data_IF_812406903488
#
_entry.id   IF_812406903488
#
_cell.length_a   1.000
_cell.length_b   1.000
_cell.length_c   1.000
_cell.angle_alpha   90.00
_cell.angle_beta   90.00
_cell.angle_gamma   90.00
#
_symmetry.space_group_name_H-M   'P 1'
#
loop_
_entity.id
_entity.type
_entity.pdbx_description
1 polymer ?
#
# COMPACT_ATOMS: atom_id res chain seq x y z
N UNK A 1 37.80 28.06 10.43
CA UNK A 1 36.31 28.66 10.86
C UNK A 1 35.53 27.48 10.30
N UNK A 2 34.83 27.08 10.92
CA UNK A 2 33.47 25.97 10.71
C UNK A 2 32.21 26.90 11.02
N UNK A 3 31.03 27.04 9.70
CA UNK A 3 29.72 27.68 10.12
C UNK A 3 28.81 26.76 9.17
N UNK A 4 28.03 26.31 9.89
CA UNK A 4 27.10 24.97 9.41
C UNK A 4 26.24 25.78 8.74
N UNK A 5 26.23 23.89 7.60
CA UNK A 5 24.98 23.59 7.21
C UNK A 5 23.80 24.87 7.07
N UNK A 6 23.56 25.35 5.67
CA UNK A 6 22.42 26.11 5.59
C UNK A 6 21.61 24.93 5.02
N UNK A 7 20.83 23.91 5.10
CA UNK A 7 20.05 23.44 5.00
C UNK A 7 18.50 23.96 3.99
N UNK A 8 18.89 25.01 2.61
CA UNK A 8 17.99 25.21 1.65
C UNK A 8 17.17 23.99 1.29
N UNK A 9 15.78 24.20 0.20
CA UNK A 9 14.83 23.37 0.34
C UNK A 9 15.26 21.88 -0.11
N UNK A 10 15.23 21.03 1.09
CA UNK A 10 15.47 19.86 -0.15
C UNK A 10 14.01 19.46 -0.40
N UNK A 11 13.53 19.76 -1.70
CA UNK A 11 12.29 18.52 -2.42
C UNK A 11 12.04 17.03 -2.98
N UNK A 12 11.75 16.52 -2.28
CA UNK A 12 11.76 14.58 -1.70
C UNK A 12 10.59 14.15 -1.09
N UNK A 13 10.74 13.19 -0.59
CA UNK A 13 9.98 12.89 -0.07
C UNK A 13 10.93 11.87 1.38
N UNK A 14 10.46 11.26 2.32
CA UNK A 14 11.21 10.68 3.75
C UNK A 14 10.34 9.87 4.29
N UNK A 15 10.81 8.28 4.10
CA UNK A 15 9.93 7.23 4.56
C UNK A 15 10.48 7.08 5.99
N UNK A 16 9.18 6.92 6.75
CA UNK A 16 9.21 6.49 8.23
C UNK A 16 9.06 5.14 8.34
N UNK A 17 10.16 4.33 8.58
CA UNK A 17 10.44 2.93 9.19
C UNK A 17 10.24 1.60 8.52
N UNK A 18 11.18 0.80 9.20
CA UNK A 18 10.90 -0.39 8.20
C UNK A 18 11.92 -1.56 7.61
N UNK A 19 12.79 -0.65 6.98
CA UNK A 19 13.77 -1.09 5.91
C UNK A 19 15.37 -0.13 6.05
N UNK A 20 16.53 -0.45 5.53
CA UNK A 20 17.89 -0.31 5.46
C UNK A 20 17.93 1.05 5.12
N UNK A 21 16.99 1.61 4.46
CA UNK A 21 17.27 3.28 4.42
C UNK A 21 16.60 4.11 4.93
N UNK A 22 17.06 4.30 5.91
CA UNK A 22 16.60 5.39 7.25
C UNK A 22 16.81 6.70 7.01
N UNK A 23 16.31 7.52 6.56
CA UNK A 23 15.87 8.97 6.15
C UNK A 23 16.85 9.67 5.06
N UNK A 24 16.99 8.38 3.99
CA UNK A 24 17.35 9.26 2.67
C UNK A 24 16.26 10.16 2.15
N UNK A 25 16.61 11.11 1.02
CA UNK A 25 16.15 12.17 1.01
C UNK A 25 15.57 11.98 -0.64
N UNK A 26 14.89 11.60 -0.64
CA UNK A 26 14.52 11.01 -2.50
C UNK A 26 14.61 11.87 -3.17
N UNK A 27 15.14 12.42 -4.17
CA UNK A 27 15.22 13.53 -5.19
C UNK A 27 14.83 13.11 -6.34
N UNK A 28 15.12 11.78 -6.69
CA UNK A 28 15.12 10.94 -8.14
C UNK A 28 13.58 10.94 -8.39
N UNK A 29 13.32 11.57 -9.71
CA UNK A 29 12.07 11.55 -10.34
C UNK A 29 11.31 9.95 -10.73
N UNK A 30 12.17 8.82 -10.46
CA UNK A 30 11.95 7.44 -10.44
C UNK A 30 12.07 6.82 -9.46
N UNK A 31 11.62 7.47 -7.92
CA UNK A 31 12.11 6.32 -6.91
C UNK A 31 10.95 5.46 -6.76
N UNK A 32 11.53 4.40 -6.15
CA UNK A 32 10.71 3.12 -5.88
C UNK A 32 10.60 2.33 -4.56
N UNK A 33 9.58 2.45 -3.95
CA UNK A 33 9.42 1.45 -2.70
C UNK A 33 8.81 -0.12 -2.68
N UNK A 34 9.33 -0.69 -1.56
CA UNK A 34 8.39 -2.12 -1.98
C UNK A 34 7.91 -2.47 -0.46
N UNK A 35 6.80 -2.59 -0.47
CA UNK A 35 6.19 -2.75 0.95
C UNK A 35 5.14 -4.07 1.13
N UNK A 36 4.82 -4.45 2.10
CA UNK A 36 3.49 -5.58 2.09
C UNK A 36 2.53 -5.01 2.18
N UNK A 37 1.19 -6.45 1.64
CA UNK A 37 0.51 -5.51 2.64
C UNK A 37 -0.25 -5.47 4.48
N UNK A 38 -0.80 -4.45 4.79
CA UNK A 38 -0.62 -3.96 6.38
C UNK A 38 0.54 -3.35 6.69
N UNK A 39 1.78 -3.04 6.02
CA UNK A 39 2.89 -2.00 5.96
C UNK A 39 2.38 -0.99 6.15
N UNK A 40 2.93 0.33 6.46
CA UNK A 40 2.76 1.40 6.40
C UNK A 40 3.81 2.08 5.92
N UNK A 41 3.63 3.17 4.81
CA UNK A 41 4.49 4.08 4.15
C UNK A 41 4.11 5.05 5.00
N UNK A 42 4.65 6.25 5.59
CA UNK A 42 5.24 7.47 6.08
C UNK A 42 5.82 8.28 4.92
N UNK A 43 4.95 9.33 4.45
CA UNK A 43 5.39 10.15 3.63
C UNK A 43 5.49 11.63 4.14
N UNK A 44 6.57 12.56 4.22
CA UNK A 44 6.85 13.58 5.14
C UNK A 44 6.88 14.74 4.02
N UNK A 45 6.26 15.82 4.64
CA UNK A 45 6.14 17.06 3.75
C UNK A 45 8.00 17.95 4.60
N UNK A 46 7.57 18.67 3.20
CA UNK A 46 8.65 19.71 3.82
C UNK A 46 8.57 20.64 4.77
N UNK A 47 9.63 21.10 5.80
CA UNK A 47 9.54 21.97 7.51
C UNK A 47 10.22 22.54 7.12
N UNK A 48 10.76 23.60 7.71
CA UNK A 48 11.38 24.84 7.91
C UNK A 48 10.84 25.06 9.18
N UNK A 49 12.11 24.99 10.59
CA UNK A 49 12.20 25.06 11.87
C UNK A 49 12.61 26.78 12.16
N UNK A 50 13.23 27.84 10.89
CA UNK A 50 13.55 28.84 11.35
C UNK A 50 13.35 29.52 10.25
N UNK A 51 12.90 31.19 10.43
CA UNK A 51 12.35 32.16 9.34
C UNK A 51 13.27 32.70 8.55
N UNK A 52 14.37 31.77 8.46
CA UNK A 52 15.38 32.18 7.75
C UNK A 52 15.01 32.01 6.27
N UNK A 53 14.16 31.11 6.15
CA UNK A 53 13.56 30.97 4.34
C UNK A 53 12.01 31.82 4.36
N UNK A 54 12.34 32.73 3.38
CA UNK A 54 11.39 33.48 3.14
C UNK A 54 10.18 32.31 3.12
N UNK A 55 8.45 33.00 3.36
CA UNK A 55 7.33 32.09 3.44
C UNK A 55 7.02 31.87 2.13
N UNK A 56 7.50 32.57 1.03
CA UNK A 56 6.77 32.73 -0.23
C UNK A 56 7.90 31.77 -1.55
N UNK A 57 9.28 31.23 -0.56
CA UNK A 57 10.34 30.39 -1.12
C UNK A 57 10.04 28.85 -0.04
N UNK A 58 8.90 28.55 0.92
CA UNK A 58 8.52 27.90 1.45
C UNK A 58 7.82 26.37 0.23
N UNK A 59 8.19 25.51 0.59
CA UNK A 59 7.86 24.55 -0.57
C UNK A 59 6.99 24.28 0.00
N UNK A 60 5.52 24.17 -0.94
CA UNK A 60 4.49 23.60 -1.32
C UNK A 60 3.65 22.80 -2.20
N UNK A 61 3.44 21.89 -1.65
CA UNK A 61 2.60 20.65 -2.98
C UNK A 61 1.33 19.90 -2.04
N UNK A 62 0.82 19.49 -3.57
CA UNK A 62 -0.61 18.56 -3.35
C UNK A 62 0.31 17.26 -4.14
N UNK A 63 -0.36 16.31 -3.28
CA UNK A 63 -0.20 14.87 -3.63
C UNK A 63 -1.49 14.30 -4.00
N UNK A 64 -0.88 12.97 -5.47
CA UNK A 64 -2.12 12.73 -5.75
C UNK A 64 -1.63 11.25 -6.07
N UNK A 65 -2.67 10.48 -5.75
CA UNK A 65 -2.05 8.83 -6.22
C UNK A 65 -3.15 8.74 -7.70
N UNK A 66 -2.29 8.63 -8.40
CA UNK A 66 -2.75 8.62 -9.43
C UNK A 66 -2.63 7.22 -10.18
N UNK A 67 -3.14 6.81 -11.91
CA UNK A 67 -2.75 5.88 -12.41
C UNK A 67 -1.25 6.29 -13.21
N UNK A 68 -0.72 4.76 -13.83
CA UNK A 68 0.24 4.51 -14.18
C UNK A 68 0.80 5.98 -15.40
N UNK A 69 -0.49 6.02 -16.58
CA UNK A 69 0.03 7.33 -17.36
C UNK A 69 -0.03 8.32 -17.33
N UNK A 70 -0.67 8.54 -15.69
CA UNK A 70 -0.69 9.64 -15.14
C UNK A 70 0.65 10.26 -14.53
N UNK A 71 1.28 8.85 -14.04
CA UNK A 71 2.52 9.12 -13.60
C UNK A 71 3.52 9.86 -14.12
N UNK A 72 3.22 8.58 -15.57
CA UNK A 72 4.45 9.04 -16.78
C UNK A 72 4.24 10.43 -17.03
N UNK A 73 3.43 11.37 -17.38
CA UNK A 73 3.06 12.02 -17.71
C UNK A 73 3.44 13.80 -16.80
N UNK A 74 3.36 13.04 -15.73
CA UNK A 74 3.15 13.79 -14.34
C UNK A 74 2.59 14.95 -14.48
N UNK A 75 0.53 14.00 -14.16
CA UNK A 75 -0.31 15.23 -14.67
C UNK A 75 -1.23 14.41 -14.03
N UNK A 76 -2.15 14.68 -12.65
CA UNK A 76 -3.34 14.24 -12.31
C UNK A 76 -4.23 14.42 -13.12
N UNK A 77 -5.25 13.01 -13.40
CA UNK A 77 -6.35 13.58 -14.09
C UNK A 77 -7.61 14.70 -13.62
N UNK A 78 -7.36 14.51 -12.40
CA UNK A 78 -8.92 14.91 -11.60
C UNK A 78 -8.25 15.75 -10.53
N UNK A 79 -9.10 16.99 -9.63
CA UNK A 79 -9.34 16.98 -8.33
C UNK A 79 -8.99 15.95 -7.30
N UNK A 80 -10.29 14.95 -7.91
CA UNK A 80 -10.84 13.97 -6.96
C UNK A 80 -9.42 12.74 -6.37
N UNK A 81 -8.55 12.64 -7.19
CA UNK A 81 -7.25 12.21 -7.35
C UNK A 81 -6.29 12.66 -5.69
N UNK A 82 -6.47 13.85 -5.44
CA UNK A 82 -5.72 14.36 -3.90
C UNK A 82 -5.50 13.58 -3.11
N UNK A 83 -4.61 13.01 -2.89
CA UNK A 83 -3.99 12.23 -1.47
C UNK A 83 -3.65 13.11 -0.01
N UNK A 84 -2.92 14.27 -0.62
CA UNK A 84 -2.25 14.53 0.73
C UNK A 84 -2.25 16.26 0.06
N UNK A 85 -2.42 16.83 1.45
CA UNK A 85 -2.15 18.67 0.92
C UNK A 85 -0.90 18.85 1.95
N UNK A 86 0.42 19.15 1.05
CA UNK A 86 1.64 19.29 2.31
C UNK A 86 1.59 21.55 2.40
N UNK A 87 0.51 21.85 3.07
CA UNK A 87 0.07 23.19 2.96
C UNK A 87 0.88 24.22 4.29
N UNK A 88 1.48 22.78 5.56
CA UNK A 88 1.73 24.12 6.57
C UNK A 88 3.67 23.47 7.01
N UNK A 89 4.23 24.55 5.82
CA UNK A 89 5.51 24.01 5.91
C UNK A 89 6.25 24.65 7.33
N UNK A 90 5.74 25.90 7.65
CA UNK A 90 5.98 26.17 9.81
C UNK A 90 5.58 25.29 10.74
N UNK A 91 4.89 24.42 10.65
CA UNK A 91 3.86 23.92 11.43
C UNK A 91 4.95 23.44 13.11
N UNK A 92 4.09 23.98 14.01
CA UNK A 92 4.61 24.57 15.07
C UNK A 92 4.59 22.55 16.03
N UNK A 93 4.26 21.84 15.05
CA UNK A 93 4.45 20.47 15.98
C UNK A 93 5.68 19.61 15.10
N UNK A 94 6.11 20.29 14.50
CA UNK A 94 7.16 19.28 13.42
C UNK A 94 6.28 19.18 11.64
N UNK A 95 7.00 18.28 10.71
CA UNK A 95 6.58 18.20 9.81
C UNK A 95 4.83 17.56 9.36
N UNK A 96 4.23 18.33 9.01
CA UNK A 96 3.10 17.31 8.62
C UNK A 96 3.59 15.66 7.77
N UNK A 97 2.57 14.68 7.85
CA UNK A 97 2.81 13.46 7.06
C UNK A 97 1.74 13.28 6.77
N UNK A 98 1.88 12.28 5.73
CA UNK A 98 1.19 11.28 5.37
C UNK A 98 1.05 10.01 5.68
N UNK A 99 0.30 9.21 6.59
CA UNK A 99 0.49 7.67 6.75
C UNK A 99 -0.41 6.71 5.72
N UNK A 100 -0.04 6.09 5.09
CA UNK A 100 -0.67 5.48 3.51
C UNK A 100 -0.49 3.78 4.64
N UNK A 101 -1.55 3.09 4.79
CA UNK A 101 -1.31 1.71 4.97
C UNK A 101 -2.10 0.71 4.23
N UNK A 102 -1.39 0.17 3.54
CA UNK A 102 -1.50 -0.97 2.34
C UNK A 102 -2.25 -2.13 2.70
N UNK A 103 -3.16 -1.64 2.82
CA UNK A 103 -4.28 -2.50 3.29
C UNK A 103 -5.36 -2.96 2.19
N UNK A 104 -5.93 -4.34 2.19
CA UNK A 104 -6.54 -4.86 1.23
C UNK A 104 -8.33 -4.64 1.12
N UNK A 105 -8.61 -4.11 2.34
CA UNK A 105 -10.18 -3.66 2.26
C UNK A 105 -10.21 -2.36 3.22
N UNK A 106 -10.42 -1.35 2.73
CA UNK A 106 -11.07 -0.11 3.61
C UNK A 106 -12.42 0.36 4.10
N UNK A 107 -12.67 0.45 5.08
CA UNK A 107 -13.95 0.72 5.45
C UNK A 107 -14.19 2.28 5.26
N UNK A 108 -13.45 2.66 4.71
CA UNK A 108 -13.68 4.20 3.74
C UNK A 108 -14.09 4.07 2.56
N UNK A 109 -15.18 4.69 1.92
CA UNK A 109 -15.57 5.05 0.75
C UNK A 109 -14.47 5.78 -0.56
N UNK A 110 -13.94 6.51 0.12
CA UNK A 110 -13.17 6.84 -0.20
C UNK A 110 -11.31 6.46 -0.14
N UNK A 111 -11.29 5.38 0.81
CA UNK A 111 -10.34 5.23 0.93
C UNK A 111 -9.34 4.43 0.11
N UNK A 112 -7.95 4.13 -0.12
CA UNK A 112 -7.24 3.16 -0.80
C UNK A 112 -7.64 1.86 -0.84
N UNK A 113 -7.85 0.65 -1.37
CA UNK A 113 -7.78 -0.62 -1.04
C UNK A 113 -6.36 -0.79 -2.20
N UNK A 114 -5.36 -1.97 -1.56
CA UNK A 114 -4.11 -2.64 -1.84
C UNK A 114 -3.78 -3.81 -2.27
N UNK A 115 -3.74 -4.43 -3.24
CA UNK A 115 -3.69 -5.52 -3.93
C UNK A 115 -1.87 -6.17 -3.64
N UNK A 116 -1.62 -7.59 -3.62
CA UNK A 116 -0.29 -8.08 -4.08
C UNK A 116 0.00 -7.57 -5.50
N UNK A 117 0.74 -8.18 -5.83
CA UNK A 117 1.58 -7.65 -7.65
C UNK A 117 1.67 -6.60 -7.92
N UNK A 118 0.56 -5.60 -7.06
CA UNK A 118 0.32 -4.60 -8.04
C UNK A 118 1.45 -3.27 -7.67
N UNK A 119 1.37 -2.24 -8.67
CA UNK A 119 2.17 -1.29 -8.54
C UNK A 119 1.29 0.22 -8.44
N UNK A 120 1.54 0.84 -7.38
CA UNK A 120 0.66 2.19 -7.42
C UNK A 120 1.55 3.47 -7.88
N UNK A 121 0.94 4.78 -7.91
CA UNK A 121 1.35 5.85 -8.27
C UNK A 121 1.72 6.96 -7.57
N UNK A 122 2.32 7.74 -7.04
CA UNK A 122 2.11 8.91 -6.32
C UNK A 122 3.41 10.10 -7.27
N UNK A 123 2.59 11.22 -7.61
CA UNK A 123 3.24 12.54 -7.76
C UNK A 123 2.82 13.98 -6.72
N UNK A 124 3.62 14.74 -7.02
CA UNK A 124 3.62 16.12 -6.26
C UNK A 124 3.38 17.09 -7.45
N UNK A 125 2.75 17.97 -7.48
CA UNK A 125 2.61 19.20 -8.15
C UNK A 125 2.32 20.26 -6.85
N UNK A 126 3.42 21.17 -6.80
CA UNK A 126 3.99 22.54 -6.41
C UNK A 126 2.27 23.31 -6.37
N UNK A 127 2.07 24.27 -5.14
CA UNK A 127 0.59 24.83 -5.14
C UNK A 127 0.90 26.05 -5.89
N UNK A 128 1.77 27.10 -5.40
CA UNK A 128 1.98 28.03 -5.99
C UNK A 128 2.95 28.33 -7.49
N UNK A 129 3.49 27.24 -7.80
CA UNK A 129 3.98 27.17 -8.72
C UNK A 129 3.96 26.23 -10.15
N UNK A 130 3.71 26.89 -10.97
CA UNK A 130 3.90 25.78 -12.23
C UNK A 130 5.06 25.24 -12.73
N UNK A 131 5.03 24.20 -12.48
CA UNK A 131 6.21 23.88 -12.75
C UNK A 131 6.18 22.22 -13.71
N UNK A 132 6.68 22.08 -15.01
CA UNK A 132 6.09 20.66 -15.47
C UNK A 132 7.12 19.45 -15.11
N UNK A 133 8.32 19.30 -14.55
CA UNK A 133 8.29 18.45 -13.57
C UNK A 133 7.72 18.23 -12.34
N UNK A 134 7.65 17.06 -11.69
CA UNK A 134 6.95 16.37 -10.27
C UNK A 134 7.80 15.54 -10.11
N UNK A 135 8.05 15.55 -8.22
CA UNK A 135 8.81 14.39 -7.79
C UNK A 135 7.49 13.45 -7.93
N UNK A 136 8.15 11.93 -8.11
CA UNK A 136 7.27 10.44 -8.06
C UNK A 136 7.77 9.76 -7.54
N UNK A 137 6.66 8.73 -6.87
CA UNK A 137 7.27 8.35 -6.46
C UNK A 137 6.10 6.71 -7.00
N UNK A 138 7.01 5.19 -7.15
CA UNK A 138 6.15 3.93 -7.42
C UNK A 138 6.42 3.46 -6.34
N UNK A 139 5.21 2.80 -5.54
CA UNK A 139 5.06 1.72 -4.54
C UNK A 139 4.36 0.54 -4.80
N UNK A 140 5.69 -0.61 -5.11
CA UNK A 140 5.35 -2.06 -5.57
C UNK A 140 4.47 -2.59 -3.96
N UNK A 141 3.84 -3.56 -3.91
CA UNK A 141 2.92 -4.33 -3.02
C UNK A 141 3.16 -5.80 -3.32
N UNK A 142 4.80 -6.24 -2.66
CA UNK A 142 5.30 -7.46 -2.80
C UNK A 142 3.94 -8.46 -2.60
N UNK A 143 3.88 -9.41 -3.67
CA UNK A 143 2.97 -10.18 -3.59
C UNK A 143 4.28 -11.83 -2.65
N UNK A 144 2.80 -12.52 -2.67
CA UNK A 144 3.53 -13.73 -1.59
C UNK A 144 3.74 -14.81 -2.91
N UNK A 145 5.03 -14.89 -3.81
CA UNK A 145 5.39 -15.46 -4.58
C UNK A 145 4.83 -17.49 -4.20
N UNK A 146 3.68 -17.58 -4.36
CA UNK A 146 3.45 -19.11 -4.37
C UNK A 146 4.37 -19.29 -5.77
N UNK A 147 6.01 -20.36 -5.76
CA UNK A 147 6.06 -21.40 -6.66
C UNK A 147 4.85 -21.80 -7.37
N UNK A 148 4.24 -21.27 -8.40
CA UNK A 148 3.28 -22.23 -9.08
C UNK A 148 4.58 -23.26 -9.70
N UNK A 149 4.59 -24.51 -9.85
CA UNK A 149 5.26 -25.66 -10.30
C UNK A 149 5.53 -25.18 -12.20
N UNK A 150 6.68 -24.47 -12.34
CA UNK A 150 7.12 -24.68 -13.96
C UNK A 150 5.90 -24.47 -14.98
N UNK A 151 5.72 -22.94 -15.38
CA UNK A 151 5.13 -23.32 -17.02
C UNK A 151 6.88 -23.18 -17.96
N UNK A 152 7.19 -23.85 -17.81
CA UNK A 152 7.98 -24.43 -18.83
C UNK A 152 7.25 -24.31 -20.65
N UNK A 153 7.52 -23.03 -21.05
CA UNK A 153 7.24 -23.03 -21.91
C UNK A 153 8.11 -23.74 -23.09
N UNK A 154 7.36 -24.76 -23.68
CA UNK A 154 8.04 -25.63 -24.93
C UNK A 154 7.13 -25.30 -26.25
N UNK A 155 8.12 -24.39 -27.21
CA UNK A 155 7.43 -24.00 -27.99
C UNK A 155 8.00 -24.65 -29.06
N UNK A 156 7.26 -26.41 -29.60
CA UNK A 156 7.18 -27.06 -30.71
C UNK A 156 5.94 -28.41 -30.69
N UNK A 157 4.71 -28.06 -30.79
CA UNK A 157 4.76 -29.50 -31.62
C UNK A 157 3.23 -28.65 -32.54
N UNK A 158 3.36 -28.81 -33.70
CA UNK A 158 2.46 -28.23 -34.72
C UNK A 158 1.36 -29.75 -35.14
N UNK A 159 0.20 -28.93 -35.63
CA UNK A 159 -1.23 -29.85 -36.33
C UNK A 159 -1.83 -30.96 -35.82
N UNK A 160 -2.84 -30.44 -35.39
CA UNK A 160 -3.75 -31.47 -35.56
C UNK A 160 -3.94 -32.48 -36.74
N UNK A 161 -5.07 -33.70 -36.93
CA UNK A 161 -6.32 -34.36 -36.12
C UNK A 161 -6.65 -35.44 -36.04
N UNK A 162 -7.37 -36.27 -35.03
CA UNK A 162 -8.07 -37.11 -35.16
C UNK A 162 -9.09 -37.91 -34.51
N UNK A 163 -10.18 -37.95 -34.85
CA UNK A 163 -10.85 -39.28 -34.58
C UNK A 163 -11.60 -38.97 -32.60
N UNK A 164 -12.98 -38.76 -32.77
CA UNK A 164 -14.01 -39.44 -31.49
C UNK A 164 -14.58 -40.76 -32.12
N UNK A 165 -15.35 -41.84 -31.31
CA UNK A 165 -15.41 -41.43 -29.88
C UNK A 165 -15.75 -42.33 -28.85
N UNK A 166 -15.45 -42.31 -27.43
CA UNK A 166 -16.66 -42.88 -26.94
C UNK A 166 -16.97 -42.59 -25.21
N UNK A 167 -18.14 -42.81 -25.34
CA UNK A 167 -19.10 -41.65 -24.47
C UNK A 167 -18.91 -43.07 -22.88
N UNK A 168 -18.21 -42.75 -22.01
CA UNK A 168 -18.97 -43.40 -20.73
C UNK A 168 -19.20 -42.25 -19.70
N UNK A 169 -20.39 -42.06 -19.19
CA UNK A 169 -21.63 -41.55 -18.31
C UNK A 169 -21.14 -42.06 -17.32
N UNK A 170 -20.16 -41.74 -16.09
CA UNK A 170 -20.26 -42.51 -14.72
C UNK A 170 -21.36 -41.42 -13.59
N UNK A 171 -22.44 -41.84 -13.82
CA UNK A 171 -23.37 -41.40 -12.40
C UNK A 171 -22.69 -41.66 -11.35
N UNK A 172 -22.34 -40.48 -10.61
CA UNK A 172 -22.27 -40.84 -9.38
C UNK A 172 -23.50 -40.79 -8.03
N UNK A 173 -24.30 -41.39 -7.92
CA UNK A 173 -25.64 -41.81 -6.80
C UNK A 173 -24.42 -42.23 -5.35
N UNK A 174 -24.83 -40.83 -4.19
CA UNK A 174 -24.62 -41.51 -3.24
C UNK A 174 -23.42 -42.15 -2.27
N UNK A 175 -23.44 -41.38 -1.33
CA UNK A 175 -24.23 -41.37 -0.29
C UNK A 175 -23.32 -40.47 1.06
N UNK A 176 -24.16 -40.22 1.79
CA UNK A 176 -24.23 -39.37 3.29
C UNK A 176 -23.59 -39.75 4.18
N UNK A 177 -22.90 -38.71 4.96
CA UNK A 177 -23.25 -38.26 6.43
C UNK A 177 -23.13 -37.02 6.96
N UNK A 178 -24.06 -36.07 6.79
CA UNK A 178 -23.92 -35.09 7.57
C UNK A 178 -24.18 -35.43 8.87
N UNK A 179 -23.47 -34.73 10.19
CA UNK A 179 -23.39 -35.00 11.37
C UNK A 179 -25.16 -34.30 11.58
N UNK A 180 -25.92 -35.18 12.19
CA UNK A 180 -26.96 -34.23 13.23
C UNK A 180 -26.68 -33.78 14.53
N UNK A 181 -26.46 -32.83 14.71
CA UNK A 181 -26.47 -32.09 15.84
C UNK A 181 -28.31 -32.00 16.74
N UNK A 182 -28.43 -33.18 17.31
CA UNK A 182 -29.61 -32.88 17.30
C UNK A 182 -29.19 -32.19 19.33
N UNK A 183 -29.95 -31.37 20.04
CA UNK A 183 -29.55 -30.70 21.32
C UNK A 183 -30.53 -31.40 22.69
N UNK A 184 -29.64 -31.66 23.51
CA UNK A 184 -29.55 -32.07 24.72
C UNK A 184 -28.50 -31.66 25.18
N UNK A 185 -28.13 -31.22 26.39
CA UNK A 185 -26.76 -31.16 27.39
C UNK A 185 -27.18 -29.55 27.87
N UNK A 186 -27.90 -29.35 28.54
CA UNK A 186 -27.79 -27.65 28.86
C UNK A 186 -27.96 -28.11 30.51
N UNK A 187 -27.45 -29.57 31.11
CA UNK A 187 -27.93 -29.83 32.46
C UNK A 187 -26.61 -29.95 33.29
N UNK A 188 -25.80 -29.19 33.22
CA UNK A 188 -24.05 -29.81 33.88
C UNK A 188 -23.50 -28.72 33.90
N UNK A 189 -23.91 -27.76 34.58
CA UNK A 189 -23.70 -26.20 34.63
C UNK A 189 -23.10 -26.31 36.10
N UNK A 190 -23.40 -26.60 37.45
CA UNK A 190 -23.75 -26.72 39.10
C UNK A 190 -23.42 -27.85 39.89
N UNK A 191 -22.44 -28.58 39.55
CA UNK A 191 -21.64 -29.64 40.82
C UNK A 191 -20.22 -29.87 40.90
N UNK A 192 -19.17 -28.63 40.50
CA UNK A 192 -18.36 -28.55 41.79
C UNK A 192 -18.30 -27.50 42.27
N UNK A 193 -18.98 -26.47 42.53
CA UNK A 193 -18.89 -25.29 43.70
C UNK A 193 -19.07 -25.71 45.28
N UNK A 194 -19.21 -27.21 45.22
CA UNK A 194 -19.60 -27.73 46.47
C UNK A 194 -18.53 -28.49 46.85
N UNK A 195 -16.81 -28.55 46.48
CA UNK A 195 -15.98 -29.18 47.04
C UNK A 195 -14.80 -28.61 47.73
N UNK A 196 -15.15 -26.81 47.95
CA UNK A 196 -13.99 -26.40 48.15
C UNK A 196 -14.28 -25.33 49.47
N UNK A 197 -15.21 -25.88 50.59
CA UNK A 197 -15.00 -25.72 52.18
C UNK A 197 -14.84 -26.43 52.54
N UNK A 198 -13.98 -26.77 53.09
CA UNK A 198 -13.30 -26.54 54.60
C UNK A 198 -12.19 -27.21 54.77
N UNK A 199 -11.46 -26.74 56.18
CA UNK A 199 -11.23 -25.56 57.01
C UNK A 199 -9.98 -24.85 56.53
#
# INVERSE_FOLDING_TARGET
MGGRRGLGPRRGWRRAAGSTDLGKWFRSEDYTVHVRLNDYLDIICPHYEDDTVAAAAMERYTLYLVEREQYQLCQPQSRDQVRWQCNQPSARHGPEKLSEKFQRFTPFTLGKEFKEGHSYYYISKPIHHQEDQCLRLKVIVSGKITPSPQAHVNPQEKRLPADDPEVQVLHSIGHSAAPRLFPLAWAVLLLPFLLLQTP
#
